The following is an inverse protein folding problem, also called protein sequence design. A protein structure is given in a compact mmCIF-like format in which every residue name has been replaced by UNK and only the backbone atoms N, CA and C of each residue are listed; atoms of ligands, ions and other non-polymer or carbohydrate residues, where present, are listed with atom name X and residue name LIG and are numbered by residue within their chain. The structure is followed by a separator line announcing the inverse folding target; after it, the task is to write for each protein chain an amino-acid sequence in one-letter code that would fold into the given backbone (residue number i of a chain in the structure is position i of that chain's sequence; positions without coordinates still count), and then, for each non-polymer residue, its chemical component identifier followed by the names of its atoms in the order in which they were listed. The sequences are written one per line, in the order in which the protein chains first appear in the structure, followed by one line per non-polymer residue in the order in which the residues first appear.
data_IF_203199056538
#
_entry.id   IF_203199056538
#
_cell.length_a   1.000
_cell.length_b   1.000
_cell.length_c   1.000
_cell.angle_alpha   90.00
_cell.angle_beta   90.00
_cell.angle_gamma   90.00
#
_symmetry.space_group_name_H-M   'P 1'
#
loop_
_entity.id
_entity.type
_entity.pdbx_description
1 polymer ?
#
# COMPACT_ATOMS: atom_id res chain seq x y z
N UNK A 1 -1.18 -4.45 -31.35
CA UNK A 1 -2.41 -4.48 -30.41
C UNK A 1 -2.01 -4.51 -29.43
N UNK A 2 -1.40 -3.39 -28.60
CA UNK A 2 -1.50 -3.37 -27.38
C UNK A 2 -2.48 -3.55 -26.49
N UNK A 3 -2.68 -5.09 -25.76
CA UNK A 3 -3.53 -5.42 -24.66
C UNK A 3 -4.37 -4.27 -23.89
N UNK A 4 -5.27 -4.01 -24.06
CA UNK A 4 -5.91 -2.74 -23.53
C UNK A 4 -6.26 -3.42 -21.99
N UNK A 5 -5.54 -3.54 -21.01
CA UNK A 5 -4.65 -3.95 -19.83
C UNK A 5 -5.95 -2.83 -18.78
N UNK A 6 -7.24 -3.51 -18.43
CA UNK A 6 -7.91 -2.76 -17.42
C UNK A 6 -7.33 -1.87 -16.41
N UNK A 7 -6.86 -0.38 -16.08
CA UNK A 7 -6.86 0.41 -15.21
C UNK A 7 -7.35 0.37 -13.90
N UNK A 8 -6.60 -0.30 -13.18
CA UNK A 8 -7.39 -0.47 -11.80
C UNK A 8 -7.03 0.84 -10.93
N UNK A 9 -6.09 1.32 -10.92
CA UNK A 9 -5.62 2.76 -10.60
C UNK A 9 -5.36 3.78 -11.75
N UNK A 10 -5.51 5.32 -11.58
CA UNK A 10 -5.15 5.96 -12.61
C UNK A 10 -4.68 7.56 -11.57
N UNK A 11 -3.66 8.16 -12.20
CA UNK A 11 -3.38 9.85 -11.05
C UNK A 11 -3.35 10.80 -12.25
N UNK A 12 -4.00 11.58 -12.12
CA UNK A 12 -3.88 12.50 -13.29
C UNK A 12 -3.71 13.81 -12.73
N UNK A 13 -2.59 14.32 -12.75
CA UNK A 13 -2.11 15.78 -12.33
C UNK A 13 -2.05 16.37 -10.98
N UNK A 14 -2.08 14.73 -10.24
CA UNK A 14 -2.64 15.07 -8.45
C UNK A 14 -1.38 16.24 -7.75
N UNK A 15 -2.31 16.70 -7.18
CA UNK A 15 -1.04 17.98 -6.46
C UNK A 15 -1.84 18.06 -5.12
N UNK A 16 -0.78 18.04 -3.93
CA UNK A 16 -1.37 18.11 -2.85
C UNK A 16 -0.02 19.34 -2.00
N UNK A 17 -0.86 19.84 -1.17
CA UNK A 17 -0.23 21.11 -0.49
C UNK A 17 -1.13 21.07 0.83
N UNK A 18 -0.32 21.47 2.04
CA UNK A 18 -0.79 21.60 3.39
C UNK A 18 -0.62 22.89 3.39
N UNK A 19 -1.07 23.43 4.42
CA UNK A 19 -1.06 24.89 5.53
C UNK A 19 -2.08 25.46 5.14
N UNK A 20 -1.77 26.99 5.54
CA UNK A 20 -2.84 27.83 4.89
C UNK A 20 -2.11 29.01 4.73
N UNK A 21 -2.46 29.96 3.45
CA UNK A 21 -1.80 31.08 3.02
C UNK A 21 -0.59 30.81 2.79
N UNK A 22 0.15 32.32 3.19
CA UNK A 22 1.60 31.61 2.66
C UNK A 22 2.23 30.94 3.33
N UNK A 23 1.83 30.06 4.35
CA UNK A 23 2.37 28.79 4.42
C UNK A 23 2.38 27.47 3.55
N UNK A 24 1.40 28.17 2.79
CA UNK A 24 1.03 26.75 2.18
C UNK A 24 2.17 25.83 1.58
N UNK A 25 2.38 24.65 2.10
CA UNK A 25 3.91 23.68 1.71
C UNK A 25 3.49 22.87 0.33
N UNK A 26 3.83 22.78 -0.95
CA UNK A 26 3.37 21.70 -1.66
C UNK A 26 4.23 20.91 -1.65
N UNK A 27 3.80 19.35 -1.38
CA UNK A 27 4.30 18.18 -0.90
C UNK A 27 4.31 17.44 -2.10
N UNK A 28 3.20 17.20 -3.22
CA UNK A 28 3.02 16.51 -4.29
C UNK A 28 2.78 17.45 -5.69
N UNK A 29 3.46 17.23 -6.56
CA UNK A 29 3.36 18.11 -7.92
C UNK A 29 2.84 17.62 -8.95
N UNK A 30 1.74 17.56 -9.71
CA UNK A 30 1.18 17.45 -10.96
C UNK A 30 1.91 15.68 -10.86
N UNK A 31 1.58 15.26 -10.17
CA UNK A 31 2.09 13.77 -10.12
C UNK A 31 0.69 12.74 -11.14
N UNK A 32 1.25 12.07 -12.07
CA UNK A 32 0.73 11.55 -12.76
C UNK A 32 1.14 9.36 -13.18
N UNK A 33 0.38 8.73 -13.16
CA UNK A 33 0.92 7.26 -13.02
C UNK A 33 -0.18 6.35 -13.35
N UNK A 34 -0.17 4.88 -14.22
CA UNK A 34 -1.48 4.30 -14.08
C UNK A 34 -1.02 3.06 -13.67
N UNK A 35 -1.94 2.03 -12.74
CA UNK A 35 -1.56 0.88 -12.48
C UNK A 35 -2.60 -0.05 -12.82
N UNK A 36 -2.21 -1.15 -13.76
CA UNK A 36 -3.05 -2.40 -14.55
C UNK A 36 -3.76 -3.00 -13.13
N UNK A 37 -4.94 -3.57 -13.61
CA UNK A 37 -5.21 -5.11 -12.67
C UNK A 37 -4.63 -5.82 -12.67
N UNK A 38 -4.11 -6.75 -10.80
CA UNK A 38 -3.23 -7.51 -10.64
C UNK A 38 -1.97 -6.91 -10.48
N UNK A 39 -1.65 -5.72 -11.07
CA UNK A 39 -0.36 -5.10 -11.11
C UNK A 39 0.41 -4.95 -9.77
N UNK A 40 1.27 -5.30 -9.38
CA UNK A 40 2.41 -4.57 -8.35
C UNK A 40 3.23 -3.23 -8.68
N UNK A 41 3.15 -2.03 -7.94
CA UNK A 41 3.72 -0.92 -8.50
C UNK A 41 4.20 -0.62 -7.18
N UNK A 42 5.73 -0.01 -7.51
CA UNK A 42 6.34 0.79 -6.50
C UNK A 42 6.19 2.24 -6.11
N UNK A 43 6.11 2.75 -5.50
CA UNK A 43 6.57 4.49 -5.22
C UNK A 43 7.75 4.48 -4.24
N UNK A 44 8.77 4.65 -4.86
CA UNK A 44 10.39 4.30 -3.86
C UNK A 44 10.85 6.34 -4.35
N UNK A 45 11.65 6.26 -3.42
CA UNK A 45 12.51 7.82 -3.19
C UNK A 45 12.71 8.56 -1.92
N UNK A 46 13.35 9.09 -1.46
CA UNK A 46 13.74 9.91 -0.24
C UNK A 46 12.77 10.05 0.85
N UNK A 47 12.61 9.91 1.96
CA UNK A 47 11.71 10.22 2.75
C UNK A 47 11.26 11.51 2.90
N UNK A 48 9.70 11.63 2.85
CA UNK A 48 9.60 13.13 3.11
C UNK A 48 9.27 13.60 1.32
N UNK A 49 9.59 12.73 0.56
CA UNK A 49 9.35 13.11 -0.96
C UNK A 49 7.95 13.35 -1.34
N UNK A 50 6.83 12.74 -0.54
CA UNK A 50 5.33 12.93 -0.37
C UNK A 50 4.74 11.82 -0.57
N UNK A 51 5.55 10.03 -1.40
CA UNK A 51 4.97 8.49 -1.05
C UNK A 51 3.20 8.44 -0.65
N UNK A 52 4.06 8.68 1.07
CA UNK A 52 2.57 8.26 1.68
C UNK A 52 1.63 8.99 1.72
N UNK A 53 2.12 10.69 1.10
CA UNK A 53 0.65 11.43 0.88
C UNK A 53 -0.09 11.37 -0.31
N UNK A 54 0.68 10.60 -1.23
CA UNK A 54 -0.05 10.31 -2.76
C UNK A 54 -1.01 8.84 -2.04
N UNK A 55 -0.46 7.84 -1.52
CA UNK A 55 -1.35 6.76 -0.40
C UNK A 55 -2.57 7.00 0.01
N UNK A 56 -1.96 8.21 1.14
CA UNK A 56 -3.08 8.94 1.65
C UNK A 56 -3.82 9.18 1.19
N UNK A 57 -4.06 9.79 0.10
CA UNK A 57 -4.78 10.56 -0.84
C UNK A 57 -5.95 9.59 -1.85
N UNK A 58 -5.76 8.41 -2.27
CA UNK A 58 -5.46 7.48 -2.91
C UNK A 58 -7.04 6.52 -1.96
N UNK A 59 -6.44 6.68 -0.74
CA UNK A 59 -7.18 5.87 0.49
C UNK A 59 -8.37 6.54 0.58
N UNK A 60 -8.15 7.79 0.41
CA UNK A 60 -9.83 8.91 0.67
C UNK A 60 -9.71 9.26 2.34
N UNK A 61 -8.07 9.54 2.93
CA UNK A 61 -8.09 9.80 4.21
C UNK A 61 -7.27 11.13 3.89
N UNK A 62 -6.95 12.17 2.57
CA UNK A 62 -6.61 13.04 2.30
C UNK A 62 -7.96 13.60 1.19
N UNK A 63 -8.24 14.60 1.53
CA UNK A 63 -9.88 14.68 0.58
C UNK A 63 -9.13 16.32 0.22
N UNK A 64 -7.97 17.18 0.75
CA UNK A 64 -7.78 18.28 -0.35
C UNK A 64 -6.33 18.06 -1.08
N UNK A 65 -7.18 17.81 -1.80
CA UNK A 65 -5.93 17.73 -3.40
C UNK A 65 -6.58 18.32 -4.81
N UNK A 66 -5.93 18.56 -5.98
CA UNK A 66 -5.83 18.78 -7.11
C UNK A 66 -6.13 18.04 -7.92
N UNK A 67 -6.62 17.73 -9.08
CA UNK A 67 -6.07 16.60 -10.27
C UNK A 67 -6.94 15.66 -10.10
N UNK A 68 -7.03 14.77 -10.53
CA UNK A 68 -7.77 13.35 -10.78
C UNK A 68 -7.58 12.16 -10.00
N UNK A 69 -8.15 11.95 -9.44
CA UNK A 69 -7.68 9.69 -8.79
C UNK A 69 -9.05 9.29 -9.73
N UNK A 70 -8.76 7.89 -10.00
CA UNK A 70 -9.23 7.20 -10.78
C UNK A 70 -9.39 5.73 -10.24
N UNK A 71 -9.98 5.59 -10.20
CA UNK A 71 -10.22 3.39 -9.46
C UNK A 71 -11.41 3.08 -10.72
N UNK A 72 -10.82 1.81 -11.39
CA UNK A 72 -11.55 1.19 -12.28
C UNK A 72 -12.00 2.01 -13.58
N UNK A 73 -11.19 3.13 -14.17
CA UNK A 73 -11.73 4.27 -14.92
C UNK A 73 -12.66 5.30 -14.39
N UNK A 74 -13.31 5.00 -12.65
CA UNK A 74 -13.93 6.06 -12.56
C UNK A 74 -13.76 6.88 -11.69
N UNK A 75 -13.62 8.48 -12.01
CA UNK A 75 -13.06 9.13 -11.12
C UNK A 75 -14.14 9.03 -9.94
N UNK A 76 -12.98 9.49 -8.60
CA UNK A 76 -13.40 9.61 -7.19
C UNK A 76 -13.70 10.59 -6.57
N UNK A 77 -14.82 10.73 -6.10
CA UNK A 77 -14.62 12.30 -5.44
C UNK A 77 -14.24 12.20 -3.88
N UNK A 78 -13.74 13.26 -3.24
CA UNK A 78 -12.40 13.50 -2.46
C UNK A 78 -12.86 12.76 -1.12
N UNK A 79 -14.53 12.94 -1.01
CA UNK A 79 -15.32 12.16 0.06
C UNK A 79 -15.90 10.71 -0.60
N UNK A 80 -15.08 9.26 0.09
CA UNK A 80 -14.93 7.96 -0.52
C UNK A 80 -16.39 7.73 0.31
N UNK A 81 -17.17 7.14 -0.36
CA UNK A 81 -18.09 5.97 -0.63
C UNK A 81 -17.96 4.35 0.37
N UNK A 82 -18.98 4.02 1.37
CA UNK A 82 -18.93 2.60 1.53
C UNK A 82 -18.32 1.64 0.34
N UNK A 83 -18.74 1.70 -0.74
CA UNK A 83 -18.41 0.76 -1.75
C UNK A 83 -16.78 0.73 -1.73
N UNK A 84 -16.55 2.02 -2.00
CA UNK A 84 -15.15 2.02 -2.26
C UNK A 84 -13.88 1.59 -1.07
N UNK A 85 -14.53 1.87 0.31
CA UNK A 85 -13.46 0.97 1.36
C UNK A 85 -13.79 -0.05 1.47
N UNK A 86 -14.25 -0.90 0.44
CA UNK A 86 -14.68 -2.14 0.39
C UNK A 86 -13.63 -2.76 -0.55
N UNK A 87 -13.29 -1.79 -1.45
CA UNK A 87 -12.26 -2.29 -2.78
C UNK A 87 -10.94 -2.07 -2.71
N UNK A 88 -11.06 -1.13 -1.72
CA UNK A 88 -9.69 -0.35 -1.85
C UNK A 88 -9.24 -0.26 0.11
N UNK A 89 -7.96 -1.33 0.03
CA UNK A 89 -7.80 -1.04 1.50
C UNK A 89 -6.28 -0.49 1.67
N UNK A 90 -5.66 -0.23 3.21
CA UNK A 90 -4.44 0.34 3.50
C UNK A 90 -4.09 -0.49 4.50
N UNK A 91 -2.32 -1.00 4.34
CA UNK A 91 -1.91 -1.62 5.43
C UNK A 91 -0.40 -0.54 5.51
N UNK A 92 -0.93 -0.23 6.86
CA UNK A 92 0.08 1.09 7.57
C UNK A 92 1.55 0.94 7.80
N UNK A 93 2.55 1.56 7.84
CA UNK A 93 3.76 2.09 8.21
C UNK A 93 3.76 0.80 9.78
N UNK A 94 3.27 1.47 10.48
CA UNK A 94 3.08 1.01 11.66
C UNK A 94 2.03 0.32 12.51
N UNK A 95 2.06 -0.97 12.33
CA UNK A 95 1.09 -1.95 12.92
C UNK A 95 0.72 -2.24 13.85
N UNK A 96 1.24 -0.97 15.59
CA UNK A 96 0.62 -0.58 16.29
C UNK A 96 -0.21 0.21 16.13
N UNK A 97 -0.27 1.37 15.36
CA UNK A 97 -1.18 2.45 15.17
C UNK A 97 -2.29 1.92 14.35
N UNK A 98 -2.12 0.60 13.45
CA UNK A 98 -3.11 0.06 13.10
C UNK A 98 -3.85 -0.41 13.97
N UNK A 99 -3.94 -1.42 15.12
CA UNK A 99 -4.37 -1.93 15.94
C UNK A 99 -4.99 -1.46 17.34
N UNK A 100 -5.80 -1.40 17.84
CA UNK A 100 -6.25 -0.98 18.65
C UNK A 100 -5.77 -1.83 20.34
N UNK A 101 -4.38 -0.81 20.89
CA UNK A 101 -4.01 -1.96 22.13
C UNK A 101 -4.95 -2.31 23.18
N UNK A 102 -6.22 -2.45 23.38
CA UNK A 102 -7.27 -2.98 24.28
C UNK A 102 -7.87 -3.95 24.01
N UNK A 103 -7.94 -4.11 22.36
CA UNK A 103 -8.73 -4.91 21.96
C UNK A 103 -8.02 -6.00 21.34
N UNK A 104 -8.94 -7.41 21.35
CA UNK A 104 -8.43 -8.32 20.83
C UNK A 104 -8.18 -8.35 19.09
N UNK A 105 -7.57 -9.35 18.84
CA UNK A 105 -7.32 -9.53 17.27
C UNK A 105 -8.45 -10.04 16.86
N UNK A 106 -9.37 -10.89 16.91
CA UNK A 106 -10.86 -11.03 16.97
C UNK A 106 -11.61 -9.53 16.75
N UNK A 107 -12.03 -9.10 17.56
CA UNK A 107 -12.57 -7.59 17.57
C UNK A 107 -12.04 -6.74 16.74
N UNK A 108 -10.45 -6.68 16.44
CA UNK A 108 -10.60 -5.96 14.70
C UNK A 108 -10.12 -6.12 13.69
N UNK A 109 -10.63 -7.70 13.15
CA UNK A 109 -10.97 -8.35 12.46
C UNK A 109 -12.68 -8.08 12.33
N UNK A 110 -13.62 -8.36 13.30
CA UNK A 110 -14.63 -8.31 13.55
C UNK A 110 -14.98 -6.59 13.25
N UNK A 111 -14.52 -5.87 13.41
CA UNK A 111 -15.34 -4.84 13.32
C UNK A 111 -15.20 -4.05 11.52
N UNK A 112 -14.55 -4.55 10.85
CA UNK A 112 -15.37 -4.23 9.23
C UNK A 112 -16.10 -4.59 8.75
N UNK A 113 -16.39 -5.86 9.45
CA UNK A 113 -17.09 -6.79 9.04
C UNK A 113 -18.28 -6.61 9.20
N UNK A 114 -18.69 -5.68 10.59
CA UNK A 114 -20.03 -5.38 11.05
C UNK A 114 -20.19 -4.06 10.70
N UNK A 115 -18.98 -3.23 10.02
CA UNK A 115 -19.32 -1.95 9.41
C UNK A 115 -19.71 -1.68 7.95
N UNK A 116 -19.72 -3.18 7.50
CA UNK A 116 -20.00 -3.37 6.25
C UNK A 116 -21.27 -4.16 5.62
N UNK A 117 -21.71 -4.81 7.01
CA UNK A 117 -23.38 -5.70 7.00
C UNK A 117 -22.78 -7.30 6.35
N UNK A 118 -21.32 -7.80 6.65
CA UNK A 118 -20.95 -9.26 6.06
C UNK A 118 -21.27 -10.08 6.58
N UNK A 119 -22.15 -11.20 6.69
CA UNK A 119 -22.07 -12.42 6.90
C UNK A 119 -21.25 -13.52 6.93
N UNK A 120 -21.29 -14.24 8.00
CA UNK A 120 -20.28 -15.14 8.19
C UNK A 120 -18.86 -14.97 8.49
N UNK A 121 -19.24 -14.09 9.85
CA UNK A 121 -18.08 -13.13 10.34
C UNK A 121 -17.06 -14.18 10.83
N UNK A 122 -17.37 -15.15 11.72
CA UNK A 122 -16.70 -16.05 12.52
C UNK A 122 -15.56 -17.16 11.03
N UNK A 123 -16.17 -17.51 10.29
CA UNK A 123 -15.55 -18.05 9.73
C UNK A 123 -14.58 -17.52 8.32
N UNK A 124 -14.96 -16.00 7.96
CA UNK A 124 -13.74 -15.26 7.16
C UNK A 124 -12.78 -14.88 8.31
N UNK A 125 -12.92 -14.51 9.96
CA UNK A 125 -11.83 -14.60 10.13
C UNK A 125 -10.92 -15.51 10.58
N UNK A 126 -11.39 -16.74 10.69
CA UNK A 126 -11.05 -17.96 10.87
C UNK A 126 -9.65 -17.85 9.00
N UNK A 127 -10.68 -17.83 8.11
CA UNK A 127 -10.23 -17.94 6.68
C UNK A 127 -9.03 -16.88 6.65
N UNK A 128 -9.38 -15.97 7.11
CA UNK A 128 -8.17 -14.54 6.90
C UNK A 128 -7.40 -14.71 7.35
N UNK A 129 -7.18 -15.35 8.99
CA UNK A 129 -6.59 -15.59 9.81
C UNK A 129 -5.11 -17.13 9.13
N UNK A 130 -5.81 -17.99 8.77
CA UNK A 130 -5.43 -19.06 8.01
C UNK A 130 -4.31 -18.39 7.30
N UNK A 131 -4.81 -17.55 5.89
CA UNK A 131 -4.36 -17.30 4.73
C UNK A 131 -3.00 -16.20 4.95
N UNK A 132 -2.99 -15.55 6.26
CA UNK A 132 -1.74 -14.90 6.47
C UNK A 132 -0.44 -15.73 7.59
N UNK A 133 -0.78 -17.05 7.46
CA UNK A 133 0.23 -18.38 8.21
C UNK A 133 0.11 -17.72 10.15
N UNK A 134 -1.48 -17.49 10.80
CA UNK A 134 -1.87 -17.82 11.70
C UNK A 134 -2.54 -18.47 12.27
N UNK A 135 -2.64 -19.25 13.01
CA UNK A 135 -3.92 -19.76 14.02
C UNK A 135 -4.75 -19.62 14.49
N UNK A 136 -6.34 -20.07 14.67
CA UNK A 136 -7.17 -19.54 15.45
C UNK A 136 -6.97 -19.05 16.84
N UNK A 137 -6.05 -19.42 17.36
CA UNK A 137 -5.50 -19.53 18.73
C UNK A 137 -5.33 -17.87 18.83
N UNK A 138 -4.55 -16.83 17.88
CA UNK A 138 -4.50 -15.68 17.51
C UNK A 138 -5.64 -14.81 18.11
N UNK A 139 -6.97 -15.53 17.47
CA UNK A 139 -8.52 -14.39 17.96
C UNK A 139 -8.20 -13.32 18.98
N UNK A 140 -7.85 -14.71 20.38
CA UNK A 140 -8.34 -14.24 21.91
C UNK A 140 -6.60 -13.05 22.07
N UNK A 141 -5.95 -12.81 21.59
CA UNK A 141 -4.50 -12.02 21.67
C UNK A 141 -4.96 -10.73 21.62
N UNK A 142 -4.14 -9.99 22.53
CA UNK A 142 -3.85 -8.80 22.32
C UNK A 142 -2.94 -8.18 21.56
N UNK A 143 -3.22 -6.94 20.61
CA UNK A 143 -1.75 -6.63 20.10
C UNK A 143 -0.18 -6.58 20.96
N UNK A 144 0.32 -6.43 22.15
CA UNK A 144 0.85 -6.43 22.97
C UNK A 144 1.35 -7.90 23.35
N UNK A 145 0.55 -8.84 22.62
CA UNK A 145 1.03 -10.23 23.12
C UNK A 145 1.48 -11.05 22.00
N UNK A 146 1.73 -10.61 20.87
CA UNK A 146 2.16 -10.58 19.27
C UNK A 146 3.54 -9.70 18.99
N UNK A 147 4.41 -10.75 18.33
CA UNK A 147 5.57 -10.69 17.69
C UNK A 147 5.59 -9.34 16.86
N UNK A 148 6.59 -8.43 16.60
CA UNK A 148 6.25 -7.59 15.11
C UNK A 148 5.60 -8.07 13.61
N UNK A 149 6.05 -9.49 13.57
CA UNK A 149 5.48 -10.04 12.21
C UNK A 149 4.65 -10.58 12.58
N UNK A 150 3.65 -11.09 13.85
CA UNK A 150 2.45 -11.63 14.20
C UNK A 150 1.44 -10.33 14.07
N UNK A 151 2.06 -9.19 14.23
CA UNK A 151 1.27 -8.16 14.51
C UNK A 151 1.09 -7.32 13.17
N UNK A 152 2.22 -7.46 12.19
CA UNK A 152 1.66 -7.03 10.78
C UNK A 152 1.12 -8.52 10.01
N UNK A 153 1.47 -9.18 10.24
CA UNK A 153 0.13 -10.42 9.80
C UNK A 153 -1.04 -10.34 10.12
N UNK A 154 -1.69 -10.46 11.03
CA UNK A 154 -2.90 -9.35 11.67
C UNK A 154 -2.94 -7.85 10.96
N UNK A 155 -2.49 -7.10 10.67
CA UNK A 155 -2.70 -5.63 10.06
C UNK A 155 -2.47 -6.11 8.62
N UNK A 156 -2.65 -7.12 8.13
CA UNK A 156 -2.38 -7.10 6.50
C UNK A 156 -3.66 -8.18 6.17
N UNK A 157 -3.95 -9.00 7.67
CA UNK A 157 -4.99 -10.02 7.26
C UNK A 157 -6.73 -8.60 7.63
N UNK A 158 -6.38 -7.83 8.86
CA UNK A 158 -7.27 -6.67 8.70
C UNK A 158 -7.78 -6.26 7.01
N UNK A 159 -6.65 -5.60 6.56
CA UNK A 159 -6.90 -5.06 4.98
C UNK A 159 -7.82 -6.06 4.14
N UNK A 160 -7.19 -7.63 4.03
CA UNK A 160 -7.80 -8.65 3.53
C UNK A 160 -9.06 -9.13 3.48
N UNK A 161 -9.60 -9.01 4.91
CA UNK A 161 -10.84 -9.96 5.77
C UNK A 161 -12.32 -8.81 5.13
N UNK A 162 -11.83 -7.56 4.05
CA UNK A 162 -13.08 -6.74 3.53
C UNK A 162 -12.74 -7.50 1.81
N UNK A 163 -11.86 -8.49 1.60
CA UNK A 163 -12.03 -9.30 -0.29
C UNK A 163 -12.08 -7.52 -0.90
N UNK A 164 -10.07 -6.93 -0.72
CA UNK A 164 -10.60 -6.11 -1.34
C UNK A 164 -9.70 -6.13 -2.86
N UNK A 165 -9.90 -5.11 -3.99
CA UNK A 165 -9.14 -5.36 -5.15
C UNK A 165 -7.96 -4.92 -5.45
N UNK A 166 -7.88 -4.18 -4.35
CA UNK A 166 -6.52 -2.64 -4.17
C UNK A 166 -5.93 -2.71 -3.15
N UNK A 167 -4.46 -2.88 -2.76
CA UNK A 167 -4.16 -2.66 -1.57
C UNK A 167 -2.90 -2.13 -1.68
N UNK A 168 -2.95 -1.03 -0.55
CA UNK A 168 -2.54 0.25 -0.50
C UNK A 168 -1.23 -0.01 0.52
N UNK A 169 -0.29 -0.17 0.02
CA UNK A 169 1.25 -0.41 1.34
C UNK A 169 1.91 0.72 1.59
N UNK A 170 1.99 0.89 2.79
CA UNK A 170 2.91 1.77 3.28
C UNK A 170 3.73 1.45 3.85
N UNK A 171 5.14 1.45 3.33
CA UNK A 171 6.03 0.91 4.22
C UNK A 171 5.86 -0.45 5.03
N UNK A 172 5.26 -1.78 4.31
CA UNK A 172 4.91 -2.82 5.13
C UNK A 172 5.84 -3.70 5.63
N UNK A 173 7.05 -3.40 5.92
CA UNK A 173 8.46 -4.09 6.22
C UNK A 173 9.23 -3.14 6.98
N UNK A 174 9.04 -2.03 7.22
CA UNK A 174 10.01 -1.38 7.76
C UNK A 174 10.91 -1.62 8.77
N UNK A 175 9.72 -1.77 9.90
CA UNK A 175 9.88 -2.20 11.03
C UNK A 175 10.14 -3.41 11.45
N UNK A 176 10.42 -4.33 10.78
CA UNK A 176 10.94 -6.11 10.74
C UNK A 176 12.03 -5.97 10.57
N UNK A 177 12.61 -7.22 11.31
CA UNK A 177 13.95 -7.71 11.20
C UNK A 177 14.24 -8.49 9.98
N UNK A 178 15.14 -8.69 9.11
CA UNK A 178 15.68 -9.04 7.83
C UNK A 178 14.89 -10.66 7.50
N UNK A 179 14.64 -11.38 8.14
CA UNK A 179 14.24 -12.48 8.05
C UNK A 179 12.24 -13.09 8.04
N UNK A 180 11.90 -11.74 9.32
CA UNK A 180 10.75 -12.01 8.92
C UNK A 180 9.91 -10.96 7.85
N UNK A 181 11.16 -9.74 7.27
CA UNK A 181 10.78 -9.06 6.44
C UNK A 181 10.73 -10.22 4.97
N UNK A 182 11.49 -10.74 4.68
CA UNK A 182 11.52 -12.10 3.60
C UNK A 182 10.05 -12.22 3.62
N UNK A 183 9.41 -13.40 4.76
CA UNK A 183 8.15 -13.61 5.32
C UNK A 183 7.20 -13.16 4.52
N UNK A 184 7.20 -11.83 5.24
CA UNK A 184 5.88 -10.75 4.52
C UNK A 184 6.31 -10.57 3.33
N UNK A 185 7.12 -10.04 2.66
CA UNK A 185 7.30 -10.39 1.32
C UNK A 185 6.80 -11.39 0.57
N UNK A 186 6.93 -12.56 0.49
CA UNK A 186 6.66 -13.81 0.43
C UNK A 186 4.91 -14.07 0.85
N UNK A 187 4.57 -13.46 2.00
CA UNK A 187 3.00 -14.00 1.68
C UNK A 187 2.23 -12.92 1.25
N UNK A 188 2.52 -11.66 1.14
CA UNK A 188 2.38 -10.35 0.12
C UNK A 188 2.18 -11.01 -1.75
N UNK A 189 3.61 -11.61 -1.83
CA UNK A 189 3.62 -12.08 -3.25
C UNK A 189 2.57 -13.22 -3.77
N UNK A 190 2.42 -13.86 -2.41
CA UNK A 190 1.58 -15.36 -2.53
C UNK A 190 -0.11 -14.61 -2.67
N UNK A 191 -0.82 -13.93 -1.26
CA UNK A 191 -1.62 -12.93 -1.65
C UNK A 191 -2.31 -13.01 -2.71
N UNK A 192 -0.94 -11.52 -3.36
CA UNK A 192 -1.57 -11.30 -4.95
C UNK A 192 -1.60 -11.75 -5.80
N UNK A 193 -0.86 -13.08 -5.98
CA UNK A 193 -1.29 -14.39 -7.02
C UNK A 193 -2.15 -14.89 -7.22
N UNK A 194 -2.99 -15.21 -6.34
CA UNK A 194 -4.16 -16.13 -5.21
C UNK A 194 -5.24 -15.22 -5.47
N UNK A 195 -5.57 -13.97 -5.07
CA UNK A 195 -6.36 -12.95 -5.12
C UNK A 195 -6.63 -11.91 -6.30
N UNK A 196 -5.69 -11.84 -7.23
CA UNK A 196 -5.21 -11.00 -8.40
C UNK A 196 -5.18 -9.63 -7.91
N UNK A 197 -4.87 -9.61 -6.96
CA UNK A 197 -4.97 -8.11 -5.71
C UNK A 197 -4.02 -7.10 -6.81
N UNK A 198 -4.42 -6.05 -6.90
CA UNK A 198 -3.24 -4.65 -7.19
C UNK A 198 -2.62 -4.17 -6.31
N UNK A 199 -1.94 -3.99 -6.49
CA UNK A 199 -0.90 -3.64 -5.33
C UNK A 199 -0.22 -2.19 -5.40
N UNK A 200 -0.02 -1.16 -4.72
CA UNK A 200 0.32 0.17 -4.83
C UNK A 200 1.66 0.48 -3.53
N UNK A 201 3.06 -0.53 -3.28
CA UNK A 201 3.62 -0.25 -2.38
C UNK A 201 4.85 1.07 -2.52
N UNK A 202 4.90 1.81 -1.32
CA UNK A 202 5.75 2.58 -1.00
C UNK A 202 7.17 2.27 -0.22
N UNK A 203 8.20 1.99 -0.32
CA UNK A 203 9.03 2.16 0.39
C UNK A 203 10.28 3.00 0.05
N UNK A 204 11.59 2.51 1.06
CA UNK A 204 12.52 3.55 0.18
C UNK A 204 13.52 2.29 0.14
N UNK A 205 13.08 0.54 0.45
CA UNK A 205 14.26 -0.51 0.31
C UNK A 205 13.77 -0.77 -1.16
N UNK A 206 14.85 -1.30 -1.98
CA UNK A 206 14.79 -1.52 -3.52
C UNK A 206 15.00 -3.08 -2.83
N UNK A 207 15.37 -3.44 -2.35
CA UNK A 207 15.06 -4.88 -2.17
C UNK A 207 13.78 -5.45 -2.26
N UNK A 208 13.14 -5.01 -1.36
CA UNK A 208 11.35 -5.07 -1.37
C UNK A 208 10.83 -4.45 -2.67
N UNK A 209 10.87 -3.57 -3.49
CA UNK A 209 10.30 -3.18 -4.63
C UNK A 209 10.88 -4.46 -5.88
N UNK A 210 12.00 -5.06 -6.02
CA UNK A 210 12.23 -5.69 -7.02
C UNK A 210 11.73 -6.94 -6.83
N UNK A 211 11.26 -7.22 -5.58
CA UNK A 211 10.79 -8.49 -5.10
C UNK A 211 9.28 -8.71 -5.07
N UNK A 212 8.75 -7.21 -5.18
CA UNK A 212 7.22 -7.86 -5.14
C UNK A 212 6.89 -6.55 -7.08
N UNK A 213 7.26 -6.10 -7.41
CA UNK A 213 6.56 -4.64 -8.13
C UNK A 213 6.96 -5.27 -9.44
N UNK A 214 6.68 -4.94 -10.67
CA UNK A 214 6.92 -4.90 -12.17
C UNK A 214 7.07 -3.97 -12.78
N UNK A 215 6.57 -2.63 -12.11
CA UNK A 215 7.25 -1.31 -12.34
C UNK A 215 7.08 -0.56 -11.31
N UNK A 216 8.06 0.52 -11.43
CA UNK A 216 8.19 1.52 -10.16
C UNK A 216 8.67 2.90 -10.39
N UNK A 217 7.89 3.43 -9.55
CA UNK A 217 8.05 5.14 -10.42
C UNK A 217 9.34 5.69 -8.79
N UNK A 218 10.15 6.51 -9.71
CA UNK A 218 11.12 7.25 -8.56
C UNK A 218 10.31 8.37 -7.98
N UNK A 219 10.14 9.25 -6.99
CA UNK A 219 9.88 10.24 -6.65
C UNK A 219 10.94 11.16 -6.08
N UNK A 220 11.07 12.59 -6.08
CA UNK A 220 12.07 13.40 -5.60
C UNK A 220 11.24 14.41 -5.65
N UNK A 221 11.36 15.21 -4.12
CA UNK A 221 10.77 16.60 -4.15
C UNK A 221 9.17 16.41 -4.68
N UNK A 222 8.65 15.35 -4.19
CA UNK A 222 6.63 15.69 -4.74
C UNK A 222 6.85 15.68 -6.22
N UNK A 223 7.62 15.49 -6.97
CA UNK A 223 7.47 15.19 -8.32
C UNK A 223 7.75 13.50 -8.52
N UNK A 224 7.28 12.74 -9.86
CA UNK A 224 7.32 11.76 -10.51
C UNK A 224 8.63 12.02 -11.39
N UNK A 225 9.98 11.09 -11.23
CA UNK A 225 10.85 11.36 -11.85
C UNK A 225 10.85 10.71 -13.07
N UNK A 226 10.90 9.30 -12.87
CA UNK A 226 11.25 8.05 -13.97
C UNK A 226 10.49 6.94 -13.44
N UNK A 227 9.80 6.21 -14.68
CA UNK A 227 9.48 5.16 -14.16
C UNK A 227 10.09 4.00 -14.83
N UNK A 228 10.64 2.93 -14.03
CA UNK A 228 11.70 2.08 -14.56
C UNK A 228 10.72 0.70 -14.36
N UNK A 229 11.16 -0.45 -15.06
CA UNK A 229 11.21 -1.74 -14.54
C UNK A 229 12.11 -2.35 -13.22
N UNK A 230 11.45 -3.52 -12.53
CA UNK A 230 11.85 -3.49 -11.60
C UNK A 230 13.51 -4.23 -11.93
N UNK A 231 13.41 -5.08 -13.72
CA UNK A 231 14.90 -5.77 -14.00
C UNK A 231 15.72 -4.35 -13.70
N UNK A 232 15.18 -3.23 -14.92
CA UNK A 232 15.81 -2.19 -15.26
C UNK A 232 17.02 -1.29 -13.70
N UNK A 233 15.98 -1.97 -12.52
CA UNK A 233 16.67 -1.24 -11.64
C UNK A 233 17.75 -2.52 -11.16
N UNK A 234 17.44 -3.40 -11.35
CA UNK A 234 18.31 -4.56 -10.49
C UNK A 234 19.75 -4.89 -11.78
N UNK A 235 19.50 -3.86 -12.40
CA UNK A 235 20.78 -3.41 -13.24
C UNK A 235 21.30 -2.10 -13.28
N UNK A 236 21.13 -1.49 -12.45
CA UNK A 236 21.02 0.01 -12.35
C UNK A 236 21.40 0.83 -13.82
N UNK A 237 19.67 0.71 -14.59
CA UNK A 237 19.77 1.30 -15.98
C UNK A 237 18.62 2.28 -15.60
N UNK A 238 19.37 3.14 -15.32
CA UNK A 238 18.03 4.50 -14.73
C UNK A 238 18.80 5.62 -15.66
N UNK A 239 18.33 6.68 -16.27
CA UNK A 239 18.27 7.85 -16.80
C UNK A 239 18.58 8.69 -16.38
N UNK A 240 17.35 9.45 -15.18
CA UNK A 240 17.70 10.37 -14.63
C UNK A 240 19.01 10.33 -13.59
N UNK A 241 19.69 11.36 -13.69
CA UNK A 241 20.57 11.20 -12.91
C UNK A 241 20.98 11.31 -10.83
N UNK A 242 19.47 11.88 -10.70
CA UNK A 242 18.76 11.72 -9.48
C UNK A 242 18.91 10.23 -8.91
N UNK A 243 18.13 9.59 -10.09
CA UNK A 243 17.95 8.05 -9.98
C UNK A 243 19.09 7.41 -9.51
N UNK A 244 20.13 7.48 -10.74
CA UNK A 244 21.52 7.15 -10.78
C UNK A 244 22.00 7.08 -9.13
N UNK A 245 22.23 8.19 -8.62
CA UNK A 245 22.59 8.43 -7.20
C UNK A 245 22.14 7.85 -6.10
N UNK A 246 20.42 7.85 -6.56
CA UNK A 246 19.55 7.06 -5.39
C UNK A 246 19.79 5.60 -5.68
N UNK A 247 20.10 4.73 -6.34
CA UNK A 247 20.30 3.17 -6.61
C UNK A 247 21.27 3.10 -6.00
N UNK A 248 22.74 3.96 -6.88
CA UNK A 248 24.07 3.49 -6.57
C UNK A 248 24.13 3.66 -4.79
N UNK A 249 23.37 4.32 -4.05
CA UNK A 249 23.45 4.58 -2.86
C UNK A 249 22.79 3.70 -2.10
N UNK A 250 21.59 3.09 -2.64
CA UNK A 250 20.94 1.54 -1.77
C UNK A 250 21.77 0.62 -1.99
N UNK A 251 23.14 -0.26 -2.70
CA UNK A 251 23.55 -1.25 -2.93
C UNK A 251 25.17 -1.17 -1.93
N UNK A 252 24.91 0.09 -1.30
CA UNK A 252 26.26 0.16 -0.23
C UNK A 252 25.56 0.41 1.02
#
# INVERSE_FOLDING_TARGET
MIPTHHRSIETVDLTIAFGQGNQRRQVVDKVSFTLATGEAYGLIGESGCGKSTILRALAGLNSDYQGAILFSNKEQQPLRDKPFYRQVQMVFQDPYASLHPRKMVCNALLEPLRLHGMDRQEERISEVLHSVGLSDAFRYRYPHQLSGGQRQRVAIARALIMEPSVLLLDEPTSALDVSVQAEILNLLSSMRKQRQLTYLLVTHDLAVVTHLCERVAIMHQGKLLEELTAEAIRHGNAREAYTQRFLAASEA
#
